data_IF_772416919620
#
_entry.id   IF_772416919620
#
_cell.length_a   1.000
_cell.length_b   1.000
_cell.length_c   1.000
_cell.angle_alpha   90.00
_cell.angle_beta   90.00
_cell.angle_gamma   90.00
#
_symmetry.space_group_name_H-M   'P 1'
#
loop_
_entity.id
_entity.type
_entity.pdbx_description
1 polymer ?
#
# COMPACT_ATOMS: atom_id res chain seq x y z
N UNK A 1 -68.71 40.04 13.26
CA UNK A 1 -68.92 39.74 14.76
C UNK A 1 -67.45 38.87 14.69
N UNK A 2 -66.52 38.25 15.97
CA UNK A 2 -65.74 37.58 15.38
C UNK A 2 -66.19 36.52 15.73
N UNK A 3 -66.03 35.01 15.64
CA UNK A 3 -66.05 33.85 16.11
C UNK A 3 -65.03 33.12 15.65
N UNK A 4 -64.74 33.30 17.16
CA UNK A 4 -63.50 32.37 18.13
C UNK A 4 -63.20 31.26 17.57
N UNK A 5 -62.12 30.38 16.53
CA UNK A 5 -61.97 28.93 16.67
C UNK A 5 -61.97 28.48 17.58
N UNK A 6 -62.25 27.04 18.14
CA UNK A 6 -62.60 26.66 19.28
C UNK A 6 -60.77 26.26 19.58
N UNK A 7 -61.27 25.69 21.02
CA UNK A 7 -59.77 25.32 21.60
C UNK A 7 -59.04 23.86 20.66
N UNK A 8 -59.70 23.16 19.82
CA UNK A 8 -59.11 22.72 19.20
C UNK A 8 -58.02 22.93 17.85
N UNK A 9 -58.65 23.96 17.15
CA UNK A 9 -57.77 24.63 16.40
C UNK A 9 -56.27 24.91 16.82
N UNK A 10 -56.36 25.84 17.85
CA UNK A 10 -54.92 25.78 18.39
C UNK A 10 -54.28 24.46 18.83
N UNK A 11 -54.60 23.64 19.47
CA UNK A 11 -53.93 22.40 19.55
C UNK A 11 -53.79 21.67 18.41
N UNK A 12 -54.19 22.14 17.13
CA UNK A 12 -53.79 21.16 16.09
C UNK A 12 -52.27 22.45 15.61
N UNK A 13 -52.53 23.58 15.64
CA UNK A 13 -51.06 24.68 15.39
C UNK A 13 -49.92 24.47 16.30
N UNK A 14 -50.30 24.12 17.80
CA UNK A 14 -49.21 24.05 18.52
C UNK A 14 -48.62 22.51 18.22
N UNK A 15 -49.65 21.64 17.60
CA UNK A 15 -48.80 20.33 17.61
C UNK A 15 -48.03 20.59 16.15
N UNK A 16 -48.41 21.09 15.47
CA UNK A 16 -47.44 21.22 14.10
C UNK A 16 -46.47 22.58 14.73
N UNK A 17 -46.20 23.06 15.38
CA UNK A 17 -45.48 23.98 15.70
C UNK A 17 -44.29 23.36 17.00
N UNK A 18 -44.69 22.61 17.76
CA UNK A 18 -43.75 21.61 18.26
C UNK A 18 -43.63 20.28 17.35
N UNK A 19 -44.01 19.68 16.57
CA UNK A 19 -43.19 19.00 15.70
C UNK A 19 -42.31 19.43 14.96
N UNK A 20 -42.26 20.64 15.03
CA UNK A 20 -41.56 21.51 13.35
C UNK A 20 -40.22 22.06 14.64
N UNK A 21 -40.17 22.04 15.94
CA UNK A 21 -38.95 22.50 16.74
C UNK A 21 -38.48 21.13 17.40
N UNK A 22 -38.85 20.06 16.97
CA UNK A 22 -38.29 18.95 17.49
C UNK A 22 -37.89 18.04 16.69
N UNK A 23 -37.59 18.44 15.23
CA UNK A 23 -36.81 18.00 14.50
C UNK A 23 -35.44 18.14 15.52
N UNK A 24 -34.63 16.99 15.23
CA UNK A 24 -33.09 16.76 15.96
C UNK A 24 -32.58 17.88 14.97
N UNK A 25 -32.18 18.86 15.20
CA UNK A 25 -30.90 19.52 14.66
C UNK A 25 -29.58 18.75 13.97
N UNK A 26 -29.37 17.75 14.66
CA UNK A 26 -28.64 16.33 13.85
C UNK A 26 -29.27 15.31 13.00
N UNK A 27 -28.82 15.75 12.00
CA UNK A 27 -29.13 14.58 10.83
C UNK A 27 -27.95 13.47 11.74
N UNK A 28 -28.49 12.45 12.79
CA UNK A 28 -28.53 11.44 12.71
C UNK A 28 -28.74 10.44 11.06
N UNK A 29 -28.31 10.78 10.67
CA UNK A 29 -28.30 9.55 9.19
C UNK A 29 -28.43 8.04 10.18
N UNK A 30 -29.28 7.68 10.23
CA UNK A 30 -29.75 6.36 10.53
C UNK A 30 -28.39 5.96 9.89
N UNK A 31 -27.94 4.67 11.52
CA UNK A 31 -26.32 4.36 11.26
C UNK A 31 -26.70 2.81 10.88
N UNK A 32 -25.96 2.14 9.65
CA UNK A 32 -26.10 1.00 9.16
C UNK A 32 -26.09 0.12 10.23
N UNK A 33 -24.99 0.45 11.17
CA UNK A 33 -24.75 -0.24 12.63
C UNK A 33 -24.20 0.45 13.67
N UNK A 34 -24.99 0.00 15.02
CA UNK A 34 -24.56 0.35 16.34
C UNK A 34 -23.21 0.49 16.47
N UNK A 35 -22.43 1.05 17.21
CA UNK A 35 -21.18 1.44 17.56
C UNK A 35 -21.05 -0.01 18.30
N UNK A 36 -19.39 -0.95 17.71
CA UNK A 36 -19.41 -1.76 18.65
C UNK A 36 -20.17 -3.27 18.35
N UNK A 37 -20.65 -3.08 16.47
CA UNK A 37 -21.16 -4.60 16.34
C UNK A 37 -20.30 -5.16 15.30
N UNK A 38 -19.26 -6.11 15.71
CA UNK A 38 -18.52 -6.37 14.69
C UNK A 38 -18.64 -7.49 13.75
N UNK A 39 -18.91 -7.41 12.16
CA UNK A 39 -18.85 -7.98 11.07
C UNK A 39 -17.77 -9.06 11.13
N UNK A 40 -18.34 -10.58 10.29
CA UNK A 40 -17.35 -11.10 9.50
C UNK A 40 -16.25 -10.76 8.81
N UNK A 41 -14.97 -10.50 8.43
CA UNK A 41 -13.97 -10.02 7.88
C UNK A 41 -12.85 -10.25 8.02
N UNK A 42 -11.71 -10.19 7.55
CA UNK A 42 -10.15 -10.54 7.77
C UNK A 42 -9.33 -9.77 6.75
N UNK A 43 -7.99 -8.75 7.44
CA UNK A 43 -7.26 -8.30 7.09
C UNK A 43 -6.59 -9.57 6.17
N UNK A 44 -6.43 -9.72 5.31
CA UNK A 44 -5.93 -10.90 4.15
C UNK A 44 -4.26 -10.23 4.29
N UNK A 45 -4.27 -9.13 3.43
CA UNK A 45 -2.90 -8.65 3.12
C UNK A 45 -2.90 -7.26 2.63
N UNK A 46 -1.23 -6.75 3.21
CA UNK A 46 -0.79 -5.58 2.19
C UNK A 46 -0.12 -5.50 1.37
N UNK A 47 -0.37 -5.10 0.13
CA UNK A 47 0.33 -4.99 -0.96
C UNK A 47 1.40 -3.55 -0.75
N UNK A 48 2.56 -3.78 -1.29
CA UNK A 48 3.86 -2.92 -1.37
C UNK A 48 3.99 -3.14 -2.35
N UNK A 49 4.77 -1.94 -3.03
CA UNK A 49 5.64 -1.26 -4.08
C UNK A 49 7.14 -2.13 -4.18
N UNK A 50 7.56 -2.83 -4.89
CA UNK A 50 9.16 -2.77 -4.67
C UNK A 50 10.03 -2.42 -6.08
N UNK A 51 11.02 -1.84 -6.10
CA UNK A 51 12.12 -1.22 -7.40
C UNK A 51 12.87 -2.16 -7.24
N UNK A 52 13.29 -3.43 -6.84
CA UNK A 52 14.26 -4.36 -6.67
C UNK A 52 13.84 -5.78 -5.92
N UNK A 53 12.85 -6.83 -7.35
CA UNK A 53 12.33 -7.64 -6.31
C UNK A 53 13.41 -8.58 -5.73
N UNK A 54 14.67 -8.96 -6.01
CA UNK A 54 15.71 -10.01 -5.84
C UNK A 54 16.02 -9.09 -4.45
N UNK A 55 16.64 -8.52 -3.93
CA UNK A 55 17.18 -7.19 -2.70
C UNK A 55 15.64 -7.76 -1.90
N UNK A 56 14.66 -7.49 -1.70
CA UNK A 56 13.60 -7.32 -1.42
C UNK A 56 13.08 -8.77 -0.62
N UNK A 57 13.13 -9.92 -1.71
CA UNK A 57 13.26 -10.68 -1.38
C UNK A 57 14.15 -11.20 -0.12
N UNK A 58 15.52 -11.27 -0.49
CA UNK A 58 16.99 -11.34 -0.08
C UNK A 58 16.27 -10.68 1.99
N UNK A 59 15.93 -9.61 1.58
CA UNK A 59 15.24 -8.69 2.97
C UNK A 59 13.80 -9.81 3.79
N UNK A 60 13.23 -10.01 3.21
CA UNK A 60 11.76 -10.21 3.90
C UNK A 60 12.43 -11.96 4.11
N UNK A 61 12.88 -12.48 3.39
CA UNK A 61 13.35 -14.16 3.71
C UNK A 61 14.58 -14.13 4.72
N UNK A 62 15.22 -13.69 4.81
CA UNK A 62 17.05 -13.82 5.45
C UNK A 62 16.58 -13.00 6.75
N UNK A 63 16.31 -11.24 6.47
CA UNK A 63 15.81 -10.77 7.71
C UNK A 63 14.37 -10.68 8.88
N UNK A 64 13.59 -11.04 7.80
CA UNK A 64 12.09 -11.14 9.04
C UNK A 64 11.86 -12.42 8.71
N UNK A 65 12.59 -13.65 7.87
CA UNK A 65 12.21 -14.76 8.27
C UNK A 65 10.87 -15.52 7.87
N UNK A 66 10.51 -14.77 6.94
CA UNK A 66 9.55 -14.97 5.64
C UNK A 66 9.61 -15.94 5.35
N UNK A 67 8.55 -16.61 4.06
CA UNK A 67 8.29 -17.35 3.38
C UNK A 67 7.81 -16.88 1.99
N UNK A 68 8.32 -17.31 0.75
CA UNK A 68 7.53 -17.09 -0.32
C UNK A 68 6.28 -18.00 -0.69
N UNK A 69 5.31 -17.15 -0.61
CA UNK A 69 3.54 -18.29 -0.72
C UNK A 69 3.44 -18.61 -1.57
N UNK A 70 3.80 -17.34 -2.82
CA UNK A 70 3.16 -17.65 -4.18
C UNK A 70 3.61 -16.54 -5.15
N UNK A 71 4.44 -17.08 -5.94
CA UNK A 71 4.57 -15.85 -7.53
C UNK A 71 3.77 -15.90 -8.42
N UNK A 72 3.20 -14.98 -9.11
CA UNK A 72 2.81 -14.40 -10.53
C UNK A 72 3.20 -13.10 -11.27
N UNK A 73 3.45 -13.87 -12.64
CA UNK A 73 3.47 -12.65 -14.01
C UNK A 73 2.96 -12.51 -14.63
N UNK A 74 2.77 -11.23 -14.77
CA UNK A 74 1.57 -10.63 -15.91
C UNK A 74 2.24 -9.55 -16.84
N UNK A 75 1.99 -9.95 -18.20
CA UNK A 75 2.30 -9.39 -19.49
C UNK A 75 1.51 -7.96 -19.48
N UNK A 76 0.90 -7.12 -18.87
CA UNK A 76 0.32 -6.07 -18.83
C UNK A 76 -0.13 -5.39 -17.51
N UNK A 77 -0.29 -4.25 -17.47
CA UNK A 77 -1.11 -3.60 -16.44
C UNK A 77 -2.25 -4.55 -15.72
N UNK A 78 -2.74 -4.38 -14.73
CA UNK A 78 -4.00 -4.65 -14.01
C UNK A 78 -4.99 -3.79 -14.50
N UNK A 79 -6.37 -4.34 -14.93
CA UNK A 79 -7.69 -3.31 -14.84
C UNK A 79 -7.90 -2.64 -13.75
N UNK A 80 -8.32 -3.48 -12.77
CA UNK A 80 -8.24 -3.14 -11.38
C UNK A 80 -7.23 -1.78 -10.53
N UNK A 81 -6.17 -1.54 -11.50
CA UNK A 81 -4.97 -1.05 -10.95
C UNK A 81 -4.60 -1.88 -9.85
N UNK A 82 -4.37 -3.54 -9.63
CA UNK A 82 -3.73 -3.94 -8.82
C UNK A 82 -2.31 -3.85 -8.55
N UNK A 83 -1.72 -3.54 -9.78
CA UNK A 83 0.02 -3.01 -9.93
C UNK A 83 0.30 -1.74 -9.28
N UNK A 84 -1.24 -0.76 -9.42
CA UNK A 84 -0.84 0.82 -9.04
C UNK A 84 -1.77 1.61 -10.57
N UNK A 85 -1.29 2.31 -10.81
CA UNK A 85 -1.58 3.48 -12.42
C UNK A 85 -0.94 3.44 -13.34
N UNK A 86 -0.05 1.97 -13.43
CA UNK A 86 0.93 1.80 -14.51
C UNK A 86 0.65 0.44 -15.39
N UNK A 87 0.91 0.93 -16.28
CA UNK A 87 0.90 0.47 -17.72
C UNK A 87 1.84 -0.83 -18.29
N UNK A 88 2.33 -0.99 -17.26
CA UNK A 88 3.73 -2.11 -17.58
C UNK A 88 3.84 -3.40 -17.08
N UNK A 89 4.32 -4.47 -17.80
CA UNK A 89 4.00 -5.53 -17.10
C UNK A 89 4.55 -5.30 -15.83
N UNK A 90 4.16 -6.47 -15.10
CA UNK A 90 4.67 -6.74 -13.54
C UNK A 90 4.35 -8.16 -13.14
N UNK A 91 4.99 -8.61 -11.57
CA UNK A 91 4.66 -10.00 -11.28
C UNK A 91 3.99 -8.97 -9.54
N UNK A 92 3.86 -10.08 -9.23
CA UNK A 92 3.26 -10.27 -7.66
C UNK A 92 3.53 -11.08 -7.04
N UNK A 93 4.64 -10.90 -5.82
CA UNK A 93 5.08 -12.29 -5.15
C UNK A 93 4.38 -12.05 -3.78
N UNK A 94 4.31 -12.84 -2.84
CA UNK A 94 3.49 -12.71 -1.68
C UNK A 94 3.95 -13.45 -1.08
N UNK A 95 4.73 -12.61 0.41
CA UNK A 95 5.62 -13.32 1.19
C UNK A 95 5.18 -13.18 2.85
N UNK A 96 4.96 -14.04 3.21
CA UNK A 96 4.26 -14.01 4.66
C UNK A 96 4.91 -15.80 5.85
N UNK A 97 4.40 -15.58 6.83
CA UNK A 97 4.79 -16.97 7.58
C UNK A 97 4.41 -17.98 7.79
N UNK A 98 3.06 -17.76 7.23
CA UNK A 98 1.92 -19.21 7.05
C UNK A 98 0.97 -18.96 5.62
N UNK A 99 0.43 -19.77 5.32
CA UNK A 99 -0.36 -19.52 3.85
C UNK A 99 -1.48 -18.80 4.06
N UNK A 100 -1.78 -17.59 3.05
CA UNK A 100 -2.94 -16.29 2.95
C UNK A 100 -3.83 -16.52 3.31
N UNK A 101 -4.65 -17.57 2.91
CA UNK A 101 -6.00 -18.42 4.04
C UNK A 101 -6.42 -17.76 4.66
N UNK A 102 -5.13 -18.22 5.72
CA UNK A 102 -5.67 -18.00 7.51
C UNK A 102 -5.14 -16.95 7.65
N UNK A 103 -3.71 -16.28 7.45
CA UNK A 103 -2.82 -15.61 7.86
C UNK A 103 -2.46 -14.18 6.79
N UNK A 104 -2.19 -13.25 7.62
CA UNK A 104 -2.00 -11.72 6.67
C UNK A 104 -0.61 -12.44 6.04
N UNK A 105 -0.69 -11.76 5.07
CA UNK A 105 0.80 -11.53 3.88
C UNK A 105 0.79 -10.18 3.43
N UNK A 106 2.13 -10.48 2.95
CA UNK A 106 2.48 -8.79 2.42
C UNK A 106 2.87 -9.43 0.79
N UNK A 107 1.96 -8.74 0.46
CA UNK A 107 2.01 -8.78 -1.34
C UNK A 107 3.48 -7.98 -1.72
N UNK A 108 4.51 -8.15 -2.63
CA UNK A 108 5.38 -7.22 -3.00
C UNK A 108 4.38 -7.24 -4.57
N UNK A 109 4.33 -5.55 -5.15
CA UNK A 109 4.26 -5.68 -6.12
C UNK A 109 5.31 -5.24 -7.10
N UNK A 110 6.07 -5.84 -8.02
CA UNK A 110 7.44 -5.08 -8.69
C UNK A 110 7.04 -4.97 -10.09
N UNK A 111 7.05 -3.32 -10.71
CA UNK A 111 6.83 -2.87 -11.67
C UNK A 111 7.51 -2.95 -12.94
N UNK A 112 7.90 -3.15 -13.84
CA UNK A 112 8.68 -3.85 -14.64
C UNK A 112 9.23 -2.21 -15.48
N UNK A 113 10.47 -1.85 -15.35
CA UNK A 113 10.74 -0.72 -15.88
C UNK A 113 10.87 0.57 -14.55
N UNK A 114 9.73 0.17 -13.48
CA UNK A 114 9.87 1.17 -12.66
C UNK A 114 10.61 1.11 -11.37
N UNK A 115 12.07 1.80 -11.22
CA UNK A 115 12.57 1.88 -10.44
C UNK A 115 12.81 2.87 -8.83
N UNK A 116 11.78 3.64 -8.89
CA UNK A 116 11.40 4.71 -7.82
C UNK A 116 9.95 4.94 -7.79
N UNK A 117 9.54 5.23 -6.53
CA UNK A 117 8.23 5.20 -5.77
C UNK A 117 8.34 6.63 -5.19
N UNK A 118 7.07 7.50 -5.67
CA UNK A 118 7.26 8.82 -4.63
C UNK A 118 6.56 7.69 -3.46
N UNK A 119 7.37 8.02 -1.88
CA UNK A 119 6.59 7.73 -0.63
C UNK A 119 5.40 8.72 -0.09
N UNK A 120 4.99 8.12 0.50
CA UNK A 120 3.98 8.74 1.13
C UNK A 120 3.92 9.07 2.66
N UNK A 121 2.79 9.33 2.98
CA UNK A 121 2.51 9.58 4.91
C UNK A 121 1.88 9.18 5.61
N UNK A 122 1.22 8.22 4.82
CA UNK A 122 0.21 7.27 5.77
C UNK A 122 0.59 6.14 6.74
N UNK A 123 1.11 5.15 5.63
CA UNK A 123 1.63 4.03 6.19
C UNK A 123 3.12 4.57 6.69
N UNK A 124 3.23 4.29 8.27
CA UNK A 124 3.94 4.90 9.48
C UNK A 124 5.16 3.35 9.09
N UNK A 125 5.05 2.28 9.61
CA UNK A 125 5.55 0.84 10.00
C UNK A 125 4.15 -0.64 9.94
N UNK A 126 4.66 -1.48 9.45
CA UNK A 126 4.36 -3.15 10.02
C UNK A 126 4.60 -3.19 11.25
N UNK A 127 4.04 -3.71 11.98
CA UNK A 127 4.59 -4.38 13.54
C UNK A 127 4.99 -5.68 13.38
N UNK A 128 5.97 -6.31 13.73
CA UNK A 128 5.64 -8.04 13.70
C UNK A 128 6.44 -7.95 15.55
N UNK A 129 5.87 -9.41 15.58
CA UNK A 129 6.63 -10.22 16.58
C UNK A 129 7.63 -11.17 16.22
N UNK A 130 8.66 -10.65 16.47
CA UNK A 130 9.84 -11.92 15.84
C UNK A 130 10.10 -13.19 16.52
N UNK A 131 10.17 -14.06 15.87
CA UNK A 131 10.15 -15.00 15.61
C UNK A 131 11.24 -15.69 16.70
N UNK A 132 12.20 -14.82 16.47
CA UNK A 132 13.67 -14.57 16.34
C UNK A 132 14.28 -13.72 17.96
N UNK A 133 15.17 -13.84 18.25
CA UNK A 133 15.73 -12.65 19.69
C UNK A 133 16.18 -11.33 17.99
N UNK A 134 15.83 -10.49 18.46
CA UNK A 134 16.03 -9.21 17.78
C UNK A 134 17.25 -9.04 17.16
N UNK A 135 18.44 -9.41 18.05
CA UNK A 135 19.73 -8.94 17.54
C UNK A 135 19.86 -9.86 16.35
N UNK A 136 19.55 -10.99 16.46
CA UNK A 136 20.08 -12.08 15.35
C UNK A 136 19.20 -11.80 14.12
N UNK A 137 18.29 -10.39 13.94
CA UNK A 137 17.40 -10.25 12.63
C UNK A 137 18.40 -8.73 12.28
N UNK A 138 18.51 -7.96 13.23
CA UNK A 138 19.48 -7.07 13.51
C UNK A 138 21.09 -6.91 12.45
N UNK A 139 21.52 -8.16 13.01
CA UNK A 139 22.61 -8.95 12.60
C UNK A 139 22.71 -9.39 11.02
N UNK A 140 21.68 -9.99 10.32
CA UNK A 140 21.22 -10.43 9.37
C UNK A 140 21.11 -9.45 8.28
N UNK A 141 20.04 -8.34 8.97
CA UNK A 141 19.93 -6.67 8.40
C UNK A 141 21.08 -6.20 7.86
N UNK A 142 21.71 -5.80 8.91
CA UNK A 142 23.48 -5.36 8.81
C UNK A 142 23.91 -6.22 7.65
N UNK A 143 24.27 -7.29 7.65
CA UNK A 143 25.25 -8.50 6.37
C UNK A 143 24.36 -7.51 5.32
N UNK A 144 23.32 -7.37 5.08
CA UNK A 144 22.41 -7.65 4.02
C UNK A 144 22.84 -5.78 3.31
N UNK A 145 23.23 -5.26 4.05
CA UNK A 145 23.26 -3.83 3.98
C UNK A 145 22.16 -2.61 4.71
N UNK A 146 21.60 -3.18 5.47
CA UNK A 146 20.60 -2.43 5.88
C UNK A 146 20.78 -1.91 7.83
N UNK A 147 21.42 -0.72 7.58
CA UNK A 147 21.88 -0.11 9.48
C UNK A 147 21.28 0.33 9.90
N UNK A 148 19.96 1.06 9.36
CA UNK A 148 19.15 2.46 10.05
C UNK A 148 18.38 1.30 11.36
N UNK A 149 19.28 1.53 12.30
CA UNK A 149 18.99 0.67 13.73
C UNK A 149 18.71 1.91 14.72
N UNK A 150 17.24 2.08 14.86
CA UNK A 150 16.90 3.39 15.66
C UNK A 150 16.75 2.47 17.14
N UNK A 151 17.67 2.30 17.84
CA UNK A 151 17.09 1.71 19.62
C UNK A 151 16.34 2.74 20.46
N UNK A 152 14.96 2.65 19.89
CA UNK A 152 14.35 3.74 20.21
C UNK A 152 13.52 3.88 21.57
N UNK A 153 13.95 4.58 22.74
CA UNK A 153 12.49 5.09 23.68
C UNK A 153 11.87 5.67 23.01
N UNK A 154 10.89 5.34 21.87
CA UNK A 154 9.77 4.74 21.43
C UNK A 154 10.31 6.18 20.15
N UNK A 155 10.20 5.71 18.53
CA UNK A 155 9.84 6.03 17.54
C UNK A 155 10.33 7.83 17.98
N UNK A 156 11.53 8.92 17.83
CA UNK A 156 10.93 10.44 17.32
C UNK A 156 10.05 10.57 16.45
N UNK A 157 8.81 10.88 16.84
CA UNK A 157 7.77 11.12 15.71
C UNK A 157 8.94 12.44 15.51
N UNK A 158 8.63 12.78 13.82
CA UNK A 158 8.70 14.43 13.92
C UNK A 158 7.43 15.16 14.35
N UNK A 159 8.05 15.80 15.50
CA UNK A 159 7.13 16.38 15.87
C UNK A 159 8.36 17.81 15.66
N UNK A 160 8.19 19.01 15.22
CA UNK A 160 9.14 20.06 14.64
C UNK A 160 9.71 20.11 16.29
N UNK A 161 10.62 20.13 16.48
CA UNK A 161 12.10 20.95 17.30
C UNK A 161 12.01 22.13 17.36
N UNK A 162 11.05 22.90 17.45
CA UNK A 162 10.92 24.04 18.02
C UNK A 162 9.13 25.18 18.43
N UNK A 163 8.91 24.88 20.07
CA UNK A 163 8.31 25.28 21.14
C UNK A 163 7.58 24.62 21.97
N UNK A 164 8.59 24.75 23.01
CA UNK A 164 8.34 24.64 24.44
C UNK A 164 8.78 24.79 25.32
N UNK A 165 8.72 26.26 25.88
CA UNK A 165 10.03 26.09 27.41
C UNK A 165 10.40 25.21 27.83
N UNK A 166 11.29 25.13 28.86
CA UNK A 166 12.07 24.00 29.66
C UNK A 166 10.74 23.91 30.71
N UNK A 167 10.95 22.64 31.08
CA UNK A 167 10.74 22.04 32.38
C UNK A 167 9.51 20.92 32.42
N UNK A 168 8.70 20.43 31.30
CA UNK A 168 7.96 19.17 31.45
C UNK A 168 8.11 18.18 30.36
N UNK A 169 9.32 17.37 30.33
CA UNK A 169 9.92 16.53 29.92
C UNK A 169 8.62 15.44 29.99
N UNK A 170 7.87 15.52 28.82
CA UNK A 170 7.43 14.22 28.04
C UNK A 170 7.79 13.00 27.89
N UNK A 171 8.20 12.38 28.71
CA UNK A 171 9.22 10.73 28.27
C UNK A 171 7.96 9.76 27.96
N UNK A 172 7.91 10.05 26.42
CA UNK A 172 6.49 9.50 25.34
C UNK A 172 7.07 7.87 25.62
N UNK A 173 6.72 7.03 26.19
CA UNK A 173 6.98 5.82 26.48
C UNK A 173 5.86 5.44 25.48
N UNK A 174 6.36 5.08 24.27
CA UNK A 174 5.81 4.02 22.85
C UNK A 174 6.50 2.86 23.45
N UNK A 175 5.71 1.67 22.92
CA UNK A 175 5.96 0.56 23.17
C UNK A 175 7.14 -0.11 24.14
N UNK A 176 6.77 -0.45 24.83
CA UNK A 176 7.91 -1.22 26.12
C UNK A 176 9.30 -1.06 25.81
N UNK A 177 10.17 -0.05 26.13
CA UNK A 177 11.86 -0.52 26.39
C UNK A 177 12.50 -1.17 26.07
N UNK A 178 12.19 -1.44 24.57
CA UNK A 178 13.21 -2.87 23.57
C UNK A 178 12.30 -3.02 22.37
N UNK A 179 11.62 -1.88 21.96
CA UNK A 179 11.27 -2.18 20.43
C UNK A 179 12.16 -1.80 19.34
N UNK A 180 12.41 -2.21 18.01
CA UNK A 180 13.67 -1.94 17.24
C UNK A 180 12.67 -1.25 15.65
N UNK A 181 13.24 -0.95 15.19
CA UNK A 181 13.07 0.16 13.81
C UNK A 181 13.80 -0.46 12.49
N UNK A 182 13.35 -1.22 11.91
CA UNK A 182 13.80 -1.93 10.84
C UNK A 182 13.50 -1.37 9.38
N UNK A 183 14.05 -0.37 8.54
CA UNK A 183 13.79 -0.03 7.46
C UNK A 183 14.04 -1.25 6.28
N UNK A 184 13.19 -1.45 5.25
CA UNK A 184 13.78 -2.49 4.25
C UNK A 184 13.74 -1.46 2.86
N UNK A 185 14.51 -2.05 1.52
CA UNK A 185 15.14 -1.83 0.69
C UNK A 185 14.04 -0.67 -0.13
N UNK A 186 12.39 -0.49 0.16
CA UNK A 186 11.83 0.67 -0.75
C UNK A 186 11.22 1.45 0.75
N UNK A 187 12.25 1.46 1.53
CA UNK A 187 12.26 2.76 2.96
C UNK A 187 10.76 1.80 3.72
N UNK A 188 10.15 1.01 3.26
CA UNK A 188 9.22 0.29 4.24
C UNK A 188 9.99 0.37 5.77
N UNK A 189 9.10 0.42 6.80
CA UNK A 189 9.64 0.97 7.80
C UNK A 189 9.03 -0.62 8.72
N UNK A 190 9.79 -1.82 9.47
CA UNK A 190 8.94 -2.49 10.37
C UNK A 190 9.80 -2.66 11.80
N UNK A 191 8.22 -2.16 12.57
CA UNK A 191 8.74 -1.90 13.98
C UNK A 191 8.67 -3.62 14.64
N UNK A 192 9.71 -3.86 14.92
CA UNK A 192 10.20 -5.40 15.66
C UNK A 192 9.83 -4.95 17.29
N UNK A 193 9.03 -5.57 17.83
CA UNK A 193 8.54 -5.71 19.12
C UNK A 193 9.55 -6.39 19.92
N UNK A 194 9.34 -6.25 20.99
CA UNK A 194 10.07 -7.14 22.10
C UNK A 194 10.18 -8.84 21.88
N UNK A 195 11.19 -9.40 21.52
CA UNK A 195 10.80 -10.91 21.57
C UNK A 195 9.99 -11.65 22.79
N UNK A 196 9.22 -12.34 22.32
CA UNK A 196 8.91 -13.26 23.87
C UNK A 196 9.06 -14.71 23.57
N UNK A 197 9.68 -15.23 24.52
CA UNK A 197 9.97 -16.88 23.87
C UNK A 197 9.21 -17.55 24.75
N UNK A 198 8.39 -17.19 25.39
CA UNK A 198 6.88 -17.93 26.03
C UNK A 198 6.01 -18.04 24.98
N UNK A 199 5.51 -17.32 24.00
CA UNK A 199 5.15 -16.70 23.79
C UNK A 199 5.28 -17.10 21.57
N UNK A 200 6.27 -17.49 21.29
CA UNK A 200 7.06 -18.08 20.01
C UNK A 200 6.17 -18.65 18.86
N UNK A 201 4.85 -19.73 19.48
CA UNK A 201 4.17 -20.67 18.96
C UNK A 201 2.67 -19.69 18.57
N UNK A 202 2.64 -18.10 19.10
CA UNK A 202 1.64 -17.54 18.16
C UNK A 202 1.74 -18.07 16.50
N UNK A 203 0.67 -18.31 16.03
CA UNK A 203 0.42 -19.06 14.37
C UNK A 203 0.67 -17.60 13.77
N UNK A 204 0.81 -16.11 14.44
CA UNK A 204 0.64 -14.47 13.62
C UNK A 204 1.25 -13.87 14.13
N UNK A 205 2.82 -13.61 13.61
CA UNK A 205 3.82 -12.88 14.01
C UNK A 205 3.16 -11.20 13.53
N UNK A 206 2.44 -11.04 12.18
CA UNK A 206 2.20 -9.85 12.42
C UNK A 206 1.20 -9.38 13.38
N UNK A 207 1.40 -8.00 14.03
CA UNK A 207 0.95 -7.63 15.16
C UNK A 207 -0.47 -6.25 14.92
N UNK A 208 0.38 -5.79 14.10
CA UNK A 208 -0.50 -4.37 13.63
C UNK A 208 0.05 -3.30 12.53
N UNK A 209 -0.56 -2.82 11.88
CA UNK A 209 -0.34 -2.06 11.05
C UNK A 209 -0.34 -0.29 11.22
N UNK A 210 0.49 0.24 11.34
CA UNK A 210 0.70 2.19 11.90
C UNK A 210 0.18 2.69 10.81
N UNK A 211 -0.56 3.27 10.78
CA UNK A 211 -1.20 4.22 9.69
C UNK A 211 -1.32 5.69 10.39
N UNK A 212 -0.65 6.90 10.10
CA UNK A 212 -0.72 8.33 10.09
C UNK A 212 -2.11 8.55 9.59
N UNK A 213 -3.40 9.41 10.36
CA UNK A 213 -4.39 10.29 9.85
C UNK A 213 -4.98 11.53 10.03
N UNK A 214 -5.53 12.06 9.30
CA UNK A 214 -6.10 13.24 9.47
C UNK A 214 -6.80 13.51 10.35
N UNK A 215 -7.76 13.28 10.40
CA UNK A 215 -9.12 13.24 11.56
C UNK A 215 -9.39 11.29 11.96
N UNK A 216 -8.57 11.20 13.01
CA UNK A 216 -8.81 10.11 13.89
C UNK A 216 -10.38 9.66 14.10
N UNK A 217 -11.39 10.84 14.43
CA UNK A 217 -12.27 10.44 14.15
C UNK A 217 -13.41 9.91 12.91
N UNK A 218 -12.87 10.76 11.93
CA UNK A 218 -13.58 10.36 10.58
C UNK A 218 -12.73 8.66 10.18
N UNK A 219 -11.82 8.33 10.13
CA UNK A 219 -10.97 7.50 10.39
C UNK A 219 -11.63 6.08 11.52
N UNK A 220 -11.68 6.30 12.56
CA UNK A 220 -12.61 5.01 13.28
C UNK A 220 -13.62 5.18 12.91
N UNK A 221 -14.59 6.35 12.63
CA UNK A 221 -16.40 5.95 11.93
C UNK A 221 -15.74 5.23 10.76
N UNK A 222 -15.09 5.77 9.92
CA UNK A 222 -15.08 4.56 8.37
C UNK A 222 -14.83 2.83 8.33
N UNK A 223 -14.11 2.95 9.34
CA UNK A 223 -13.66 1.35 9.22
C UNK A 223 -14.20 0.79 10.39
N UNK A 224 -15.13 1.63 11.60
CA UNK A 224 -16.09 0.86 12.57
C UNK A 224 -17.37 0.57 11.62
N UNK A 225 -17.57 1.45 10.78
CA UNK A 225 -19.31 2.08 11.03
C UNK A 225 -19.43 1.64 9.38
N UNK A 226 -18.44 1.94 8.50
CA UNK A 226 -18.86 1.05 6.98
C UNK A 226 -18.52 -0.39 6.96
N UNK A 227 -17.03 -0.06 7.34
CA UNK A 227 -16.17 -1.64 7.14
C UNK A 227 -16.36 -2.80 8.52
N UNK A 228 -17.21 -2.26 9.47
CA UNK A 228 -17.53 -2.88 10.08
C UNK A 228 -16.52 -3.78 11.30
N UNK A 229 -15.46 -3.22 10.80
CA UNK A 229 -14.12 -3.50 12.20
C UNK A 229 -14.77 -3.11 13.50
N UNK A 230 -14.44 -4.10 14.56
CA UNK A 230 -13.99 -3.64 16.03
C UNK A 230 -13.40 -2.71 16.32
N UNK A 231 -13.68 -1.30 17.09
CA UNK A 231 -12.57 -0.66 18.30
C UNK A 231 -11.86 -1.35 19.42
N UNK A 232 -10.85 -1.75 19.28
CA UNK A 232 -10.22 -2.45 20.30
C UNK A 232 -8.99 -2.13 20.97
N UNK A 233 -9.08 -1.20 21.02
CA UNK A 233 -8.25 0.37 22.27
C UNK A 233 -8.44 -0.12 23.49
N UNK A 234 -9.60 -0.27 24.52
CA UNK A 234 -9.55 -0.58 25.50
C UNK A 234 -9.54 -1.94 26.20
N UNK A 235 -9.93 -3.13 24.98
CA UNK A 235 -9.21 -4.35 25.12
C UNK A 235 -7.79 -4.69 25.43
N UNK A 236 -7.15 -3.80 24.09
CA UNK A 236 -5.75 -4.33 24.18
C UNK A 236 -4.71 -3.50 25.14
N UNK A 237 -5.17 -2.07 25.24
CA UNK A 237 -4.65 -1.83 26.48
C UNK A 237 -4.66 -2.33 27.59
N UNK A 238 -5.90 -3.25 27.99
CA UNK A 238 -6.35 -3.98 29.65
C UNK A 238 -4.99 -5.43 29.20
N UNK A 239 -5.05 -5.95 28.40
CA UNK A 239 -3.73 -6.78 27.86
C UNK A 239 -2.33 -6.00 27.48
N UNK A 240 -2.41 -4.98 27.74
CA UNK A 240 -0.69 -4.32 27.75
C UNK A 240 -0.25 -4.56 26.29
N UNK A 241 -1.15 -4.78 25.41
CA UNK A 241 -1.10 -4.68 23.94
C UNK A 241 -0.69 -3.30 23.38
N UNK A 242 -1.16 -2.38 23.80
CA UNK A 242 -0.96 -0.81 23.24
C UNK A 242 -0.68 0.07 24.58
N UNK A 243 0.13 1.16 24.04
CA UNK A 243 0.04 2.28 25.61
C UNK A 243 -1.21 2.77 25.72
N UNK A 244 -1.06 3.39 27.21
CA UNK A 244 -2.30 3.00 27.84
C UNK A 244 -2.98 4.81 27.37
N UNK A 245 -4.34 4.82 27.65
CA UNK A 245 -5.19 6.04 26.94
C UNK A 245 -5.56 7.20 27.30
N UNK A 246 -4.21 8.03 27.84
CA UNK A 246 -3.94 9.79 28.23
C UNK A 246 -3.51 10.45 26.77
N UNK A 247 -4.27 10.06 25.68
CA UNK A 247 -3.80 10.75 24.43
C UNK A 247 -4.92 10.31 23.13
N UNK A 248 -6.05 11.07 23.61
CA UNK A 248 -6.94 11.50 22.46
C UNK A 248 -6.21 11.03 21.00
N UNK A 249 -5.33 10.69 20.58
CA UNK A 249 -4.45 10.82 19.00
C UNK A 249 -4.30 9.17 18.61
N UNK A 250 -4.57 8.55 19.54
CA UNK A 250 -4.36 6.87 19.35
C UNK A 250 -5.45 6.16 18.78
N UNK A 251 -6.16 5.17 17.30
CA UNK A 251 -7.26 4.26 17.89
C UNK A 251 -6.79 2.87 17.35
N UNK A 252 -7.36 1.49 17.92
CA UNK A 252 -7.09 0.78 17.02
C UNK A 252 -8.64 -0.13 16.84
N UNK A 253 -8.18 -0.27 15.53
CA UNK A 253 -9.28 -0.54 14.75
C UNK A 253 -9.34 -2.43 13.92
N UNK A 254 -10.53 -3.15 14.01
CA UNK A 254 -9.72 -4.27 12.81
C UNK A 254 -11.58 -5.60 13.38
N UNK A 255 -11.21 -6.51 12.74
CA UNK A 255 -11.78 -7.65 12.56
C UNK A 255 -11.35 -8.72 14.01
N UNK A 256 -12.10 -9.39 14.36
CA UNK A 256 -12.25 -9.67 15.87
C UNK A 256 -10.66 -10.34 16.69
N UNK A 257 -10.05 -10.45 17.66
CA UNK A 257 -9.90 -9.32 18.73
C UNK A 257 -8.69 -9.80 19.08
N UNK A 258 -8.10 -8.82 19.74
CA UNK A 258 -7.44 -9.19 21.32
C UNK A 258 -8.27 -9.74 22.36
N UNK A 259 -7.76 -11.03 22.64
CA UNK A 259 -7.61 -12.15 23.69
C UNK A 259 -9.14 -13.24 23.63
N UNK A 260 -9.62 -13.49 22.09
CA UNK A 260 -10.82 -13.78 22.09
C UNK A 260 -10.43 -15.01 20.80
N UNK A 261 -9.40 -16.30 21.15
CA UNK A 261 -10.44 -17.95 20.26
C UNK A 261 -9.79 -18.51 18.96
N UNK A 262 -9.86 -17.57 17.95
CA UNK A 262 -9.76 -17.27 17.01
C UNK A 262 -9.04 -16.62 16.22
N UNK A 263 -7.73 -16.09 16.19
CA UNK A 263 -6.76 -15.05 14.93
C UNK A 263 -7.36 -15.34 13.93
N UNK A 264 -7.81 -14.14 13.67
CA UNK A 264 -7.81 -13.97 12.24
C UNK A 264 -7.56 -12.23 11.99
N UNK A 265 -6.81 -11.73 12.41
CA UNK A 265 -6.51 -10.77 11.54
C UNK A 265 -5.71 -9.40 12.37
N UNK A 266 -4.66 -8.83 11.27
CA UNK A 266 -3.67 -7.72 11.80
C UNK A 266 -4.71 -6.20 11.72
N UNK A 267 -4.90 -5.72 12.67
CA UNK A 267 -5.61 -4.56 13.11
C UNK A 267 -4.86 -3.26 12.69
N UNK A 268 -5.14 -2.03 12.16
CA UNK A 268 -5.18 -0.94 12.19
C UNK A 268 -4.92 -0.44 13.62
N UNK A 269 -3.37 0.04 13.68
CA UNK A 269 -3.15 1.10 14.79
C UNK A 269 -3.53 2.72 14.16
N UNK A 270 -4.22 3.57 14.31
CA UNK A 270 -4.14 5.10 13.45
C UNK A 270 -4.35 5.94 14.55
N UNK A 271 -3.15 6.46 13.94
CA UNK A 271 -2.87 7.99 14.48
C UNK A 271 -3.00 9.30 14.32
N UNK A 272 -3.69 10.07 14.94
CA UNK A 272 -4.13 11.61 14.63
C UNK A 272 -2.70 12.00 14.08
N UNK A 273 -3.00 12.97 13.13
CA UNK A 273 -1.72 14.01 12.80
C UNK A 273 -1.70 15.04 13.76
N UNK A 274 -0.17 15.20 14.07
CA UNK A 274 -0.08 16.09 15.31
C UNK A 274 -1.26 17.41 14.15
N UNK A 275 -1.86 18.24 15.17
CA UNK A 275 -2.49 19.66 14.97
C UNK A 275 -0.99 20.65 15.22
N UNK A 276 -0.54 21.25 13.94
CA UNK A 276 0.58 21.76 13.41
C UNK A 276 0.09 23.58 14.32
N UNK A 277 -1.38 23.53 14.63
CA UNK A 277 -1.95 25.29 14.87
C UNK A 277 -1.62 26.38 13.77
N UNK A 278 -0.66 26.04 12.96
CA UNK A 278 -0.78 27.09 12.14
C UNK A 278 -1.24 26.76 10.46
N UNK A 279 -2.48 27.13 10.20
CA UNK A 279 -2.94 26.65 8.89
C UNK A 279 -2.23 27.24 7.62
N UNK A 280 -1.03 27.82 7.75
CA UNK A 280 -0.34 27.42 6.85
C UNK A 280 1.11 26.34 6.75
N UNK A 281 1.07 25.90 7.99
CA UNK A 281 2.33 24.75 7.71
C UNK A 281 2.03 23.21 8.17
N UNK A 282 0.64 23.12 7.51
CA UNK A 282 0.21 21.58 7.57
C UNK A 282 1.58 21.47 6.26
N UNK A 283 2.49 20.00 6.95
CA UNK A 283 3.62 19.20 5.82
C UNK A 283 2.55 18.84 4.74
N UNK A 284 3.03 18.70 3.89
CA UNK A 284 2.16 17.72 2.41
C UNK A 284 1.86 16.26 2.84
N UNK A 285 0.43 16.47 3.48
CA UNK A 285 0.11 14.46 3.95
C UNK A 285 -0.57 14.28 2.88
N UNK A 286 0.25 13.02 2.09
CA UNK A 286 0.02 12.66 1.18
C UNK A 286 -0.12 10.90 1.03
N UNK A 287 -1.30 10.54 0.31
CA UNK A 287 -0.84 9.39 0.12
C UNK A 287 -0.87 8.69 -1.38
N UNK A 288 0.19 8.09 -1.46
CA UNK A 288 1.10 8.11 -2.63
C UNK A 288 0.45 5.92 -3.26
N UNK A 289 0.66 5.39 -4.36
CA UNK A 289 0.81 4.00 -4.55
C UNK A 289 1.65 3.43 -4.01
N UNK A 290 2.90 3.94 -3.01
CA UNK A 290 4.09 3.44 -2.45
C UNK A 290 3.35 3.11 -1.16
N UNK A 291 2.49 3.85 -0.54
CA UNK A 291 1.36 3.70 1.35
C UNK A 291 1.06 1.95 1.09
N UNK A 292 0.75 1.61 -0.38
CA UNK A 292 0.10 0.20 -0.51
C UNK A 292 -1.29 0.63 -0.72
N UNK A 293 -1.83 -0.75 -0.51
CA UNK A 293 -3.33 -1.43 -1.24
C UNK A 293 -3.43 -2.51 0.58
N UNK A 294 -4.73 -2.11 1.36
CA UNK A 294 -5.18 -3.03 1.99
C UNK A 294 -5.94 -4.40 1.41
N UNK A 295 -5.82 -5.34 1.61
CA UNK A 295 -7.01 -6.35 1.13
C UNK A 295 -8.11 -6.89 2.46
N UNK A 296 -8.87 -6.78 1.70
CA UNK A 296 -9.77 -7.14 3.37
C UNK A 296 -10.87 -8.29 2.56
N UNK A 297 -10.79 -9.16 3.19
CA UNK A 297 -11.95 -10.50 2.44
C UNK A 297 -13.33 -10.53 3.81
N UNK A 298 -14.25 -10.95 2.70
CA UNK A 298 -15.42 -10.39 3.27
C UNK A 298 -16.86 -11.67 2.91
N UNK A 299 -17.27 -12.01 4.27
CA UNK A 299 -18.29 -13.42 3.19
C UNK A 299 -18.97 -12.57 2.17
N UNK A 300 -19.26 -13.46 1.12
CA UNK A 300 -19.72 -12.90 -0.33
C UNK A 300 -21.39 -12.07 0.23
N UNK A 301 -22.18 -12.53 1.14
CA UNK A 301 -23.69 -11.87 1.26
C UNK A 301 -23.07 -10.49 2.78
N UNK A 302 -22.62 -10.53 2.97
CA UNK A 302 -22.12 -9.53 3.98
C UNK A 302 -21.28 -7.93 2.92
N UNK A 303 -20.44 -8.16 2.13
CA UNK A 303 -19.96 -7.61 0.93
C UNK A 303 -20.90 -6.91 0.64
N UNK A 304 -21.75 -7.26 -0.03
CA UNK A 304 -22.86 -6.93 -0.84
C UNK A 304 -23.89 -5.77 -0.11
N UNK A 305 -23.75 -5.87 1.42
CA UNK A 305 -24.45 -5.24 2.22
C UNK A 305 -23.93 -4.18 2.45
N UNK A 306 -22.38 -4.29 2.89
CA UNK A 306 -21.70 -3.13 3.48
C UNK A 306 -21.27 -2.39 2.02
N UNK A 307 -21.40 -3.14 0.81
CA UNK A 307 -21.06 -2.03 -0.62
C UNK A 307 -21.91 -1.24 -0.81
N UNK A 308 -23.44 -1.99 -0.17
CA UNK A 308 -24.88 -1.01 -0.71
C UNK A 308 -24.47 0.36 0.58
N UNK A 309 -24.21 0.15 1.77
CA UNK A 309 -23.82 1.44 2.78
C UNK A 309 -22.54 2.36 2.41
N UNK A 310 -21.47 1.79 1.89
CA UNK A 310 -20.87 2.51 1.33
C UNK A 310 -20.96 3.32 0.24
N UNK A 311 -21.73 2.90 -0.80
CA UNK A 311 -22.39 3.66 -1.95
C UNK A 311 -23.27 4.64 -1.14
N UNK A 312 -24.05 4.35 -0.38
CA UNK A 312 -24.95 5.23 -0.02
C UNK A 312 -24.66 6.41 0.89
N UNK A 313 -23.44 6.50 2.24
CA UNK A 313 -22.96 6.97 2.82
C UNK A 313 -21.45 7.79 2.60
N UNK A 314 -21.06 6.63 1.65
CA UNK A 314 -19.59 7.11 1.53
C UNK A 314 -19.17 6.99 -0.31
N UNK A 315 -20.29 7.20 -1.35
CA UNK A 315 -19.99 7.43 -2.82
C UNK A 315 -18.12 7.68 -2.96
N UNK A 316 -18.21 9.31 -1.98
CA UNK A 316 -16.80 9.07 -2.75
C UNK A 316 -15.24 8.34 -2.49
N UNK A 317 -16.20 7.20 -1.70
CA UNK A 317 -14.74 6.58 -1.49
C UNK A 317 -14.79 5.54 -2.69
N UNK A 318 -15.50 5.19 -3.62
CA UNK A 318 -15.72 4.29 -4.27
C UNK A 318 -14.78 4.42 -5.65
N UNK A 319 -13.68 3.93 -5.86
CA UNK A 319 -12.81 3.82 -6.83
C UNK A 319 -13.09 3.11 -8.39
N UNK A 320 -13.33 1.50 -7.71
CA UNK A 320 -14.12 0.48 -8.91
C UNK A 320 -15.27 0.09 -8.17
N UNK A 321 -16.42 0.00 -8.90
CA UNK A 321 -17.64 -0.02 -8.49
C UNK A 321 -17.46 -1.48 -7.99
N UNK A 322 -18.59 -2.27 -7.26
CA UNK A 322 -18.48 -3.92 -6.87
C UNK A 322 -19.01 -4.35 -8.43
N UNK A 323 -18.29 -5.87 -8.56
CA UNK A 323 -18.11 -6.18 -10.21
C UNK A 323 -18.02 -7.81 -9.35
N UNK A 324 -18.53 -8.57 -10.72
CA UNK A 324 -17.93 -9.76 -10.93
C UNK A 324 -16.82 -10.12 -11.81
N UNK A 325 -15.76 -10.67 -11.30
CA UNK A 325 -15.27 -11.16 -11.74
C UNK A 325 -15.27 -12.88 -12.76
N UNK A 326 -15.54 -13.25 -13.16
CA UNK A 326 -15.34 -15.18 -12.85
C UNK A 326 -13.70 -15.35 -13.51
N UNK A 327 -13.27 -16.52 -12.40
CA UNK A 327 -12.53 -17.34 -12.24
C UNK A 327 -12.36 -18.73 -12.22
N UNK A 328 -11.12 -19.22 -12.23
CA UNK A 328 -11.35 -20.84 -12.32
C UNK A 328 -12.43 -21.58 -11.69
N UNK A 329 -12.32 -22.77 -12.00
CA UNK A 329 -13.19 -23.85 -11.88
C UNK A 329 -15.13 -23.11 -11.68
N UNK A 330 -15.62 -22.47 -12.55
CA UNK A 330 -16.87 -21.84 -12.76
C UNK A 330 -17.14 -20.85 -11.61
N UNK A 331 -16.07 -20.26 -10.33
CA UNK A 331 -16.41 -19.63 -9.73
C UNK A 331 -16.42 -18.12 -9.94
N UNK A 332 -17.12 -16.90 -9.23
CA UNK A 332 -17.27 -15.84 -9.63
C UNK A 332 -16.77 -14.85 -8.00
N UNK A 333 -15.54 -13.92 -8.36
CA UNK A 333 -14.99 -13.15 -7.49
C UNK A 333 -15.70 -11.84 -7.27
N UNK A 334 -16.74 -11.85 -6.32
CA UNK A 334 -17.15 -10.34 -6.27
C UNK A 334 -16.04 -9.71 -5.38
N UNK A 335 -15.77 -8.13 -6.06
CA UNK A 335 -14.93 -7.29 -5.65
C UNK A 335 -15.21 -5.87 -5.54
N UNK A 336 -14.73 -4.82 -4.82
CA UNK A 336 -14.93 -3.56 -5.07
C UNK A 336 -13.34 -2.81 -4.52
N UNK A 337 -13.00 -2.00 -5.13
CA UNK A 337 -11.67 -1.03 -4.79
C UNK A 337 -12.46 0.48 -4.13
N UNK A 338 -12.50 0.90 -2.51
CA UNK A 338 -12.37 1.75 -2.15
C UNK A 338 -11.13 3.00 -1.52
N UNK A 339 -11.47 3.66 -0.73
CA UNK A 339 -10.32 4.52 -0.56
C UNK A 339 -11.07 4.77 1.00
N UNK A 340 -10.27 5.14 1.97
CA UNK A 340 -10.71 5.75 3.19
C UNK A 340 -10.29 7.17 2.92
N UNK A 341 -10.76 7.79 4.19
CA UNK A 341 -10.53 9.16 4.54
C UNK A 341 -9.65 9.90 3.94
N UNK A 342 -8.37 8.94 4.16
CA UNK A 342 -7.14 9.80 3.82
C UNK A 342 -6.63 9.30 2.47
N UNK A 343 -7.24 8.75 1.94
CA UNK A 343 -6.88 8.09 0.39
C UNK A 343 -6.62 6.73 0.10
N UNK A 344 -6.21 6.05 1.54
CA UNK A 344 -5.39 4.68 1.28
C UNK A 344 -6.38 4.07 0.65
N UNK A 345 -5.81 3.29 -0.38
CA UNK A 345 -7.01 2.01 -1.09
C UNK A 345 -6.93 0.86 -0.54
N UNK A 346 -8.33 0.50 0.01
CA UNK A 346 -8.64 -0.72 -0.13
C UNK A 346 -9.03 -1.55 -0.89
N UNK A 347 -9.13 -2.93 -1.02
CA UNK A 347 -10.24 -3.92 -2.14
C UNK A 347 -10.79 -4.61 -1.21
N UNK A 348 -12.07 -4.77 -1.48
CA UNK A 348 -13.14 -5.84 -0.71
C UNK A 348 -13.12 -6.82 -1.93
N UNK A 349 -13.24 -7.73 -1.24
CA UNK A 349 -13.31 -9.25 -1.78
C UNK A 349 -14.13 -10.35 -1.10
N UNK A 350 -14.50 -10.97 -1.77
CA UNK A 350 -16.09 -12.53 -1.17
C UNK A 350 -14.48 -13.40 -1.03
N UNK A 351 -14.96 -13.43 0.40
CA UNK A 351 -13.40 -14.24 1.25
C UNK A 351 -13.32 -15.84 0.26
N UNK A 352 -14.76 -16.19 0.11
CA UNK A 352 -14.92 -17.65 0.11
C UNK A 352 -14.64 -18.15 -1.43
N UNK A 353 -14.37 -17.07 -2.54
CA UNK A 353 -13.45 -17.47 -3.34
C UNK A 353 -12.22 -16.72 -3.62
N UNK A 354 -12.18 -15.82 -2.89
CA UNK A 354 -10.34 -14.97 -2.81
C UNK A 354 -9.60 -16.13 -1.72
N UNK A 355 -10.30 -17.00 -0.74
CA UNK A 355 -9.38 -17.87 -0.01
C UNK A 355 -9.11 -19.50 -0.63
N UNK A 356 -10.18 -20.07 -1.37
CA UNK A 356 -10.00 -20.52 -2.67
C UNK A 356 -8.98 -20.56 -3.98
N UNK A 357 -8.91 -19.01 -4.47
CA UNK A 357 -8.18 -18.65 -5.21
C UNK A 357 -6.69 -18.84 -4.91
N UNK A 358 -6.77 -18.18 -3.33
CA UNK A 358 -5.46 -18.50 -2.51
C UNK A 358 -4.65 -19.88 -2.28
N UNK A 359 -5.94 -20.60 -1.62
CA UNK A 359 -5.35 -21.85 -1.60
C UNK A 359 -4.73 -22.94 -2.80
N UNK A 360 -5.26 -22.63 -4.10
CA UNK A 360 -5.24 -23.14 -5.03
C UNK A 360 -3.04 -22.71 -5.94
N UNK A 361 -3.89 -21.53 -5.44
CA UNK A 361 -2.00 -21.00 -6.40
C UNK A 361 -0.88 -20.96 -5.04
N UNK A 362 -1.23 -21.20 -4.01
CA UNK A 362 0.02 -21.41 -3.18
C UNK A 362 1.13 -22.75 -3.32
N UNK A 363 1.80 -22.30 -3.63
CA UNK A 363 2.98 -23.23 -4.28
C UNK A 363 4.66 -23.18 -3.57
N UNK A 364 4.78 -22.14 -2.66
CA UNK A 364 6.02 -21.73 -2.38
C UNK A 364 7.46 -21.34 -3.26
N UNK A 365 6.86 -21.50 -4.76
CA UNK A 365 7.59 -21.32 -6.03
C UNK A 365 8.67 -19.78 -5.73
N UNK A 366 9.59 -19.83 -6.32
CA UNK A 366 10.22 -18.71 -6.24
C UNK A 366 10.12 -17.81 -7.54
N UNK A 367 10.36 -16.79 -8.55
CA UNK A 367 10.26 -16.48 -9.58
C UNK A 367 11.38 -16.76 -10.09
N UNK A 368 11.01 -17.30 -11.72
CA UNK A 368 11.98 -17.68 -12.31
C UNK A 368 13.01 -16.53 -13.07
N UNK A 369 14.09 -16.58 -12.42
CA UNK A 369 14.94 -15.56 -12.66
C UNK A 369 15.41 -15.24 -13.59
N UNK A 370 15.70 -16.01 -14.57
CA UNK A 370 15.93 -16.21 -15.72
C UNK A 370 15.18 -15.37 -16.53
N UNK A 371 13.51 -15.90 -16.54
CA UNK A 371 12.59 -15.41 -17.49
C UNK A 371 12.80 -13.70 -17.20
N UNK A 372 12.91 -13.15 -15.88
CA UNK A 372 12.40 -12.15 -15.05
C UNK A 372 14.08 -11.29 -15.79
N UNK A 373 15.38 -12.04 -15.52
CA UNK A 373 16.23 -11.38 -16.33
C UNK A 373 16.11 -10.67 -18.01
N UNK A 374 15.11 -11.62 -18.13
CA UNK A 374 14.62 -11.31 -19.80
C UNK A 374 13.83 -9.90 -19.87
N UNK A 375 13.01 -9.82 -18.87
CA UNK A 375 11.86 -9.06 -19.02
C UNK A 375 12.43 -7.64 -18.41
N UNK A 376 13.40 -7.27 -17.52
CA UNK A 376 14.28 -6.41 -17.17
C UNK A 376 14.80 -5.86 -17.96
N UNK A 377 15.51 -6.11 -19.03
CA UNK A 377 16.04 -6.12 -20.30
C UNK A 377 15.19 -5.35 -21.39
N UNK A 378 14.25 -5.81 -21.35
CA UNK A 378 13.01 -5.63 -22.60
C UNK A 378 11.95 -4.29 -21.91
N UNK A 379 12.61 -3.99 -20.77
CA UNK A 379 11.71 -2.89 -19.81
C UNK A 379 12.33 -1.34 -19.58
N UNK A 380 14.15 -1.68 -19.68
CA UNK A 380 15.13 -0.88 -19.29
C UNK A 380 14.47 0.31 -20.75
N UNK A 381 14.72 1.48 -20.23
CA UNK A 381 14.48 2.77 -21.61
C UNK A 381 15.51 2.52 -22.58
N UNK A 382 15.32 2.38 -23.79
CA UNK A 382 15.88 2.32 -24.49
C UNK A 382 16.83 3.48 -24.78
N UNK A 383 17.92 3.47 -24.54
CA UNK A 383 18.69 4.63 -24.27
C UNK A 383 18.59 5.35 -26.24
N UNK A 384 18.14 6.00 -26.55
CA UNK A 384 17.56 6.62 -27.65
C UNK A 384 19.00 7.82 -28.24
N UNK A 385 19.55 7.64 -28.87
CA UNK A 385 20.48 8.23 -29.72
C UNK A 385 20.05 9.33 -30.41
N UNK A 386 19.86 10.52 -30.82
CA UNK A 386 19.53 11.24 -31.61
C UNK A 386 20.76 11.98 -32.92
N UNK A 387 20.64 11.69 -34.00
CA UNK A 387 21.64 12.07 -34.91
C UNK A 387 21.81 13.58 -35.23
N UNK A 388 21.23 14.32 -34.27
CA UNK A 388 21.33 15.96 -34.60
C UNK A 388 20.46 15.90 -36.17
N UNK A 389 19.28 15.15 -36.58
CA UNK A 389 18.76 15.27 -37.76
C UNK A 389 17.27 15.73 -36.79
N UNK A 390 16.14 15.93 -37.89
CA UNK A 390 15.20 16.31 -37.55
C UNK A 390 14.25 14.88 -38.24
N UNK A 391 12.74 14.43 -37.82
CA UNK A 391 12.40 13.74 -38.63
C UNK A 391 11.77 14.00 -39.83
N UNK A 392 11.75 14.76 -40.29
CA UNK A 392 11.86 15.14 -41.77
C UNK A 392 13.14 15.79 -42.67
N UNK A 393 14.25 15.10 -42.17
CA UNK A 393 15.45 14.73 -42.46
C UNK A 393 16.32 16.39 -42.18
N UNK A 394 15.72 17.70 -42.15
CA UNK A 394 16.60 18.46 -41.69
C UNK A 394 17.25 18.34 -40.52
N UNK A 395 18.78 19.19 -40.72
CA UNK A 395 20.01 19.65 -39.85
C UNK A 395 19.39 20.10 -38.81
N UNK A 396 19.50 19.46 -37.75
CA UNK A 396 19.20 20.36 -36.37
C UNK A 396 20.77 20.95 -36.50
N UNK A 397 20.37 22.36 -35.44
CA UNK A 397 21.57 23.47 -35.64
C UNK A 397 21.82 23.54 -33.68
N UNK A 398 23.08 23.65 -33.43
CA UNK A 398 23.44 23.79 -32.28
C UNK A 398 24.67 24.27 -31.81
N UNK A 399 24.51 24.92 -30.77
CA UNK A 399 23.65 24.86 -29.97
C UNK A 399 22.75 26.13 -30.16
N UNK A 400 21.60 25.68 -29.08
CA UNK A 400 20.65 26.72 -29.19
C UNK A 400 20.13 27.28 -28.03
N UNK A 401 19.55 28.44 -27.66
CA UNK A 401 18.88 28.95 -26.49
C UNK A 401 17.71 28.35 -26.57
N UNK A 402 17.21 27.86 -25.12
CA UNK A 402 15.43 28.00 -25.34
C UNK A 402 14.94 28.33 -23.91
N UNK A 403 14.48 29.43 -23.47
CA UNK A 403 14.37 29.93 -22.49
C UNK A 403 15.48 29.69 -21.62
N UNK A 404 16.22 30.39 -21.84
CA UNK A 404 17.76 31.12 -21.34
C UNK A 404 18.65 29.83 -21.24
N UNK A 405 18.29 28.65 -21.34
CA UNK A 405 19.35 27.11 -21.34
C UNK A 405 19.81 27.27 -22.62
N UNK A 406 20.70 26.86 -23.00
CA UNK A 406 21.51 26.29 -23.58
C UNK A 406 21.87 24.97 -23.80
N UNK A 407 20.89 24.17 -25.12
CA UNK A 407 21.34 22.92 -25.62
C UNK A 407 21.68 22.39 -26.43
N UNK A 408 23.07 21.42 -26.58
CA UNK A 408 23.82 20.70 -27.48
C UNK A 408 23.63 19.48 -27.76
N UNK A 409 22.38 19.39 -27.61
CA UNK A 409 21.56 17.82 -28.32
C UNK A 409 20.03 17.93 -27.95
N UNK A 410 19.20 17.26 -28.97
CA UNK A 410 17.38 17.41 -28.69
C UNK A 410 17.64 17.10 -27.19
N UNK A 411 16.36 17.86 -26.87
CA UNK A 411 16.11 17.78 -25.50
C UNK A 411 14.14 17.69 -25.63
N UNK A 412 13.44 16.89 -24.47
CA UNK A 412 12.56 17.16 -24.19
C UNK A 412 11.60 17.58 -23.47
N UNK A 413 12.22 18.72 -23.36
CA UNK A 413 11.84 19.86 -22.43
C UNK A 413 10.33 20.66 -23.04
N UNK A 414 9.42 20.34 -22.42
CA UNK A 414 8.09 21.68 -23.02
C UNK A 414 7.63 20.37 -24.25
N UNK A 415 8.05 19.27 -24.10
CA UNK A 415 7.48 18.33 -25.74
C UNK A 415 7.71 16.99 -25.20
N UNK A 416 6.95 16.14 -25.63
CA UNK A 416 6.89 14.68 -25.65
C UNK A 416 7.85 13.87 -26.46
N UNK A 417 7.86 14.48 -27.41
CA UNK A 417 9.02 14.29 -28.45
C UNK A 417 10.57 14.63 -28.00
N UNK A 418 11.55 14.41 -28.43
CA UNK A 418 13.03 15.09 -28.09
C UNK A 418 13.03 16.05 -29.69
N UNK A 419 13.27 17.41 -29.52
CA UNK A 419 13.04 17.93 -30.30
C UNK A 419 14.88 19.13 -30.69
N UNK A 420 15.23 19.50 -31.47
CA UNK A 420 16.29 20.73 -31.73
C UNK A 420 15.62 21.73 -32.91
N UNK A 421 16.55 22.76 -32.68
CA UNK A 421 15.95 23.82 -33.65
C UNK A 421 16.12 23.79 -34.77
N UNK A 422 15.80 24.18 -35.81
CA UNK A 422 16.55 23.96 -37.11
C UNK A 422 16.82 25.34 -37.76
N UNK A 423 16.14 26.23 -36.92
CA UNK A 423 16.30 27.78 -37.20
C UNK A 423 16.98 28.82 -36.40
N UNK A 424 17.61 29.77 -36.37
CA UNK A 424 17.39 30.76 -34.80
C UNK A 424 17.49 32.14 -35.25
N UNK A 425 17.30 33.10 -34.52
CA UNK A 425 17.24 34.28 -34.91
C UNK A 425 18.57 34.91 -33.59
N UNK A 426 19.51 35.14 -34.83
CA UNK A 426 20.67 36.37 -34.65
C UNK A 426 20.26 37.59 -33.90
N UNK A 427 21.39 37.61 -32.69
CA UNK A 427 22.32 37.07 -32.47
C UNK A 427 22.67 36.36 -31.15
N UNK A 428 21.21 36.46 -30.47
CA UNK A 428 20.56 35.29 -29.28
C UNK A 428 20.91 33.82 -29.26
N UNK A 429 20.98 32.89 -30.69
CA UNK A 429 20.80 31.80 -30.65
C UNK A 429 19.71 31.19 -30.25
N UNK A 430 18.14 32.37 -30.08
CA UNK A 430 17.27 31.98 -29.73
C UNK A 430 16.63 31.04 -30.89
N UNK A 431 15.83 29.90 -30.64
CA UNK A 431 15.12 29.01 -31.78
C UNK A 431 13.93 29.42 -32.52
N UNK A 432 14.31 30.02 -33.85
CA UNK A 432 12.37 30.28 -34.42
C UNK A 432 12.41 29.40 -35.20
N UNK A 433 12.39 28.12 -35.76
CA UNK A 433 11.62 27.27 -36.41
C UNK A 433 12.70 25.81 -35.24
N UNK A 434 11.59 25.16 -35.02
CA UNK A 434 11.78 23.28 -34.41
C UNK A 434 11.45 22.57 -35.23
N UNK A 435 12.07 21.33 -35.09
CA UNK A 435 11.36 19.78 -35.36
C UNK A 435 11.48 18.86 -34.50
N UNK A 436 10.45 17.80 -34.47
CA UNK A 436 10.91 16.58 -33.71
C UNK A 436 12.58 15.69 -33.69
N UNK A 437 13.67 15.72 -33.23
CA UNK A 437 14.87 14.74 -33.85
C UNK A 437 14.38 13.14 -34.07
N UNK A 438 15.04 12.83 -34.69
CA UNK A 438 14.99 11.91 -35.57
C UNK A 438 16.13 10.66 -34.57
N UNK A 439 15.31 10.01 -33.71
CA UNK A 439 15.70 9.13 -32.74
C UNK A 439 15.53 7.90 -32.86
N UNK A 440 16.93 7.01 -32.80
CA UNK A 440 16.74 5.62 -33.11
C UNK A 440 17.54 5.16 -31.67
N UNK A 441 16.67 3.54 -31.25
CA UNK A 441 17.20 2.74 -30.10
C UNK A 441 18.66 2.47 -30.88
N UNK A 442 19.33 2.76 -29.28
CA UNK A 442 21.16 2.34 -29.35
C UNK A 442 21.04 1.24 -30.18
N UNK A 443 20.12 -0.23 -30.38
CA UNK A 443 20.20 -1.35 -30.57
C UNK A 443 20.45 -1.22 -32.59
N UNK A 444 19.20 -0.52 -32.93
CA UNK A 444 19.76 0.31 -34.75
C UNK A 444 20.90 0.72 -35.11
N UNK A 445 21.25 2.01 -34.28
CA UNK A 445 22.48 2.55 -34.45
C UNK A 445 23.87 1.63 -34.65
N UNK A 446 23.90 0.81 -33.84
CA UNK A 446 25.49 0.24 -34.08
C UNK A 446 25.28 -1.55 -34.30
N UNK A 447 23.90 -2.11 -34.91
CA UNK A 447 23.72 -3.22 -35.59
C UNK A 447 23.98 -4.00 -34.14
N UNK A 448 23.40 -4.54 -33.48
CA UNK A 448 23.51 -5.61 -32.71
C UNK A 448 22.91 -6.59 -33.06
N UNK A 449 23.83 -7.69 -33.17
CA UNK A 449 22.65 -8.91 -33.45
C UNK A 449 21.94 -9.25 -32.51
N UNK A 450 20.62 -8.68 -32.42
CA UNK A 450 19.16 -9.42 -32.12
C UNK A 450 19.30 -10.91 -32.56
N UNK A 451 19.78 -11.52 -33.20
CA UNK A 451 20.23 -13.13 -32.93
C UNK A 451 19.87 -13.68 -31.33
N UNK A 452 18.27 -14.12 -31.25
CA UNK A 452 18.37 -14.68 -29.67
C UNK A 452 19.15 -16.15 -30.14
N UNK A 453 19.78 -16.51 -29.94
CA UNK A 453 20.15 -18.56 -29.84
C UNK A 453 18.71 -18.76 -29.24
N UNK A 454 18.17 -19.67 -30.09
CA UNK A 454 17.03 -20.81 -29.67
C UNK A 454 17.54 -20.88 -27.96
N UNK A 455 16.67 -21.34 -27.41
CA UNK A 455 16.68 -21.78 -25.85
C UNK A 455 17.14 -23.37 -25.65
N UNK A 456 18.10 -23.29 -25.88
CA UNK A 456 19.24 -24.33 -24.91
C UNK A 456 19.60 -25.91 -25.47
N UNK A 457 20.59 -26.70 -25.86
CA UNK A 457 20.87 -28.01 -25.93
C UNK A 457 20.31 -28.47 -24.64
N UNK A 458 20.52 -29.98 -25.06
CA UNK A 458 20.24 -30.78 -23.71
C UNK A 458 20.82 -30.78 -22.48
N UNK A 459 20.25 -30.77 -21.27
CA UNK A 459 20.76 -31.04 -19.80
C UNK A 459 21.86 -31.87 -19.80
N UNK A 460 23.05 -31.77 -18.82
CA UNK A 460 23.82 -32.76 -18.78
C UNK A 460 23.36 -34.09 -17.94
N UNK A 461 23.37 -35.58 -18.43
CA UNK A 461 23.12 -36.59 -17.49
C UNK A 461 23.11 -36.74 -16.52
N UNK A 462 23.62 -35.56 -15.48
CA UNK A 462 23.29 -35.96 -14.05
C UNK A 462 23.02 -34.28 -12.89
N UNK A 463 22.02 -33.69 -14.10
CA UNK A 463 21.01 -32.82 -13.78
C UNK A 463 19.40 -33.70 -13.25
N UNK A 464 19.72 -34.20 -11.96
CA UNK A 464 18.29 -34.81 -11.74
C UNK A 464 17.66 -33.98 -10.56
N UNK A 465 16.38 -33.39 -11.47
CA UNK A 465 15.64 -32.52 -10.71
C UNK A 465 15.22 -33.91 -9.20
N UNK A 466 15.18 -33.11 -8.17
CA UNK A 466 14.89 -33.71 -7.05
C UNK A 466 13.18 -33.80 -6.57
N UNK A 467 12.55 -34.49 -7.12
CA UNK A 467 11.41 -34.79 -6.81
C UNK A 467 10.80 -34.78 -5.98
N UNK A 468 9.69 -33.70 -5.75
CA UNK A 468 8.92 -33.85 -4.65
C UNK A 468 9.40 -34.24 -3.32
N UNK A 469 9.21 -33.21 -1.81
CA UNK A 469 8.71 -34.37 -0.43
C UNK A 469 7.47 -34.49 -0.79
N UNK A 470 7.54 -35.96 -0.86
CA UNK A 470 6.37 -36.71 -0.28
C UNK A 470 6.81 -37.64 0.67
N UNK A 471 6.11 -37.48 1.94
CA UNK A 471 6.06 -38.51 3.15
C UNK A 471 7.52 -39.16 3.90
N UNK A 472 7.86 -38.73 5.02
CA UNK A 472 8.67 -39.51 5.97
C UNK A 472 9.98 -38.99 6.34
N UNK A 473 10.16 -38.42 7.85
CA UNK A 473 10.50 -38.98 8.42
C UNK A 473 10.02 -37.82 9.75
N UNK A 474 9.59 -38.99 10.80
CA UNK A 474 9.59 -38.58 12.28
C UNK A 474 11.08 -38.19 12.57
N UNK A 475 11.29 -38.09 14.17
CA UNK A 475 12.59 -37.79 14.26
C UNK A 475 13.62 -36.89 14.35
N UNK A 476 13.74 -35.65 14.85
CA UNK A 476 13.61 -35.39 16.35
C UNK A 476 14.25 -34.44 16.79
#
# INVERSE_FOLDING_TARGET
EMACPSALQWLSWLLLLFSATLLPTDCEQVRPYKFGSQLPGRHARWALKTTDLNRSLDFYRLALGMRILRHEEHAAGCPMMCNGPYETPWSRTVVGYEPEVSNFAIELVYNYGLYNYTQGESLQAIAIRPMLPVEHILSVATTLGYDEHYSDGGFELLLPLSYYPEGVGYKLEVYGNNSHLLTGPDDYRFLLLPYDPENVNTSEPFDHIRLRVRDLRASVDFYTRLLGMGEHTEAAIKQGIFPRPCENHLRVVGYSPPGGGNASGVPLLLEQMPNTGDPGAEPPYRVTPWDGRQYITIPYHILRIQYTWIWHYAPWSVVYTLQYAPKEANSTLLSAVIKDPDNNEILLASAEVFDQEVEEATNFAEPDWAVREVKELLAQPVEEVCEGLSTAGARCVFPFNYKGVIYNSCTRVDHDQPWCALTLYEPWIYVRDWDNCRCQPLCDAYKCPLSFPDPRPPLPPWFKYSEHPTEQHMLH
#
